data_IF_987110703995
#
_entry.id   IF_987110703995
#
_cell.length_a   1.000
_cell.length_b   1.000
_cell.length_c   1.000
_cell.angle_alpha   90.00
_cell.angle_beta   90.00
_cell.angle_gamma   90.00
#
_symmetry.space_group_name_H-M   'P 1'
#
loop_
_entity.id
_entity.type
_entity.pdbx_description
1 polymer ?
#
# COMPACT_ATOMS: atom_id res chain seq x y z
N UNK A 1 -4.39 9.57 -33.07
CA UNK A 1 -4.15 8.72 -31.57
C UNK A 1 -5.23 8.36 -31.60
N UNK A 2 -5.50 6.99 -31.30
CA UNK A 2 -6.98 5.77 -30.78
C UNK A 2 -6.85 5.89 -29.35
N UNK A 3 -8.12 6.71 -29.04
CA UNK A 3 -8.22 6.93 -27.79
C UNK A 3 -8.51 5.04 -27.13
N UNK A 4 -7.82 4.63 -26.08
CA UNK A 4 -7.64 3.52 -25.52
C UNK A 4 -8.72 4.07 -24.79
N UNK A 5 -9.65 2.85 -24.78
CA UNK A 5 -10.88 3.14 -23.95
C UNK A 5 -10.94 1.69 -23.27
N UNK A 6 -10.37 2.31 -22.01
CA UNK A 6 -9.62 2.19 -20.31
C UNK A 6 -10.98 0.64 -20.05
N UNK A 7 -12.42 1.18 -20.46
CA UNK A 7 -13.37 0.50 -20.21
C UNK A 7 -13.68 -0.79 -20.60
N UNK A 8 -12.64 -1.37 -21.75
CA UNK A 8 -12.69 -2.58 -22.47
C UNK A 8 -11.14 -3.52 -21.81
N UNK A 9 -10.74 -3.04 -20.89
CA UNK A 9 -9.52 -3.22 -20.65
C UNK A 9 -9.94 -3.70 -19.08
N UNK A 10 -10.94 -3.24 -18.69
CA UNK A 10 -11.18 -3.95 -17.46
C UNK A 10 -12.53 -3.95 -17.31
N UNK A 11 -13.44 -4.87 -17.38
CA UNK A 11 -15.00 -5.57 -17.54
C UNK A 11 -15.26 -5.00 -16.33
N UNK A 12 -14.49 -5.19 -15.41
CA UNK A 12 -15.46 -4.85 -13.97
C UNK A 12 -15.40 -3.48 -13.63
N UNK A 13 -14.54 -2.77 -14.21
CA UNK A 13 -15.06 -1.47 -14.43
C UNK A 13 -16.67 -0.95 -14.65
N UNK A 14 -17.07 -1.49 -15.23
CA UNK A 14 -18.04 -1.00 -16.53
C UNK A 14 -19.17 -1.34 -15.40
N UNK A 15 -19.24 -1.77 -14.36
CA UNK A 15 -20.22 -1.91 -13.18
C UNK A 15 -20.15 -0.74 -11.97
N UNK A 16 -18.43 -0.17 -12.28
CA UNK A 16 -18.01 0.85 -10.87
C UNK A 16 -18.99 2.24 -11.41
N UNK A 17 -19.85 2.66 -10.98
CA UNK A 17 -20.47 4.38 -10.97
C UNK A 17 -19.26 5.24 -11.18
N UNK A 18 -18.24 4.94 -11.54
CA UNK A 18 -16.97 6.34 -11.79
C UNK A 18 -17.32 6.88 -13.16
N UNK A 19 -18.34 6.78 -13.17
CA UNK A 19 -18.65 7.78 -14.01
C UNK A 19 -18.97 9.13 -13.49
N UNK A 20 -18.33 9.92 -13.37
CA UNK A 20 -18.19 11.09 -12.58
C UNK A 20 -18.13 11.99 -13.34
N UNK A 21 -19.27 13.16 -13.35
CA UNK A 21 -19.43 14.42 -14.23
C UNK A 21 -17.95 14.79 -14.57
N UNK A 22 -17.11 14.89 -15.62
CA UNK A 22 -16.26 15.70 -16.45
C UNK A 22 -16.03 17.16 -15.03
N UNK A 23 -16.83 17.71 -14.53
CA UNK A 23 -16.49 18.73 -14.53
C UNK A 23 -16.20 18.83 -12.68
N UNK A 24 -16.39 17.21 -12.03
CA UNK A 24 -16.01 17.06 -10.72
C UNK A 24 -14.17 16.73 -10.83
N UNK A 25 -13.83 16.00 -12.11
CA UNK A 25 -12.68 16.07 -11.74
C UNK A 25 -11.38 16.92 -11.20
N UNK A 26 -12.05 18.51 -11.56
CA UNK A 26 -10.45 19.30 -11.44
C UNK A 26 -10.80 19.81 -9.45
N UNK A 27 -11.74 19.13 -9.27
CA UNK A 27 -11.90 18.91 -7.90
C UNK A 27 -11.62 17.92 -7.11
N UNK A 28 -10.78 16.58 -7.98
CA UNK A 28 -11.21 15.33 -7.50
C UNK A 28 -9.51 15.15 -7.38
N UNK A 29 -9.16 15.03 -5.88
CA UNK A 29 -7.28 14.22 -5.82
C UNK A 29 -7.45 12.42 -5.77
N UNK A 30 -6.64 12.43 -6.79
CA UNK A 30 -6.84 11.07 -6.83
C UNK A 30 -5.32 10.28 -6.38
N UNK A 31 -5.31 9.00 -5.62
CA UNK A 31 -4.22 8.40 -5.33
C UNK A 31 -3.94 7.11 -6.24
N UNK A 32 -3.01 7.37 -6.56
CA UNK A 32 -1.47 6.12 -6.99
C UNK A 32 -1.19 5.37 -6.09
N UNK A 33 -0.68 3.80 -6.23
CA UNK A 33 -0.18 3.26 -5.56
C UNK A 33 0.59 2.34 -6.61
N UNK A 34 2.01 2.56 -7.16
CA UNK A 34 2.78 1.59 -7.66
C UNK A 34 3.26 0.65 -6.44
N UNK A 35 2.59 -0.33 -6.55
CA UNK A 35 2.50 -1.15 -5.71
C UNK A 35 3.67 -2.20 -5.84
N UNK A 36 4.84 -2.03 -5.75
CA UNK A 36 5.97 -2.99 -5.99
C UNK A 36 6.36 -4.08 -5.24
N UNK A 37 7.43 -5.26 -5.88
CA UNK A 37 7.95 -6.22 -5.13
C UNK A 37 8.63 -6.04 -4.01
N UNK A 38 9.53 -4.90 -4.27
CA UNK A 38 10.68 -4.42 -3.63
C UNK A 38 10.45 -3.30 -2.21
N UNK A 39 9.87 -2.32 -3.27
CA UNK A 39 9.34 -0.78 -2.40
C UNK A 39 7.82 -0.63 -2.88
N UNK A 40 6.82 0.03 -2.22
CA UNK A 40 6.03 0.86 -2.69
C UNK A 40 6.32 2.07 -2.77
N UNK A 41 5.28 2.90 -3.80
CA UNK A 41 5.27 4.80 -3.55
C UNK A 41 3.81 5.00 -3.98
N UNK A 42 3.43 5.50 -3.00
CA UNK A 42 2.24 6.05 -2.98
C UNK A 42 2.15 7.90 -3.17
N UNK A 43 1.49 8.20 -4.65
CA UNK A 43 1.39 9.22 -4.89
C UNK A 43 -0.08 10.11 -4.68
N UNK A 44 -0.56 11.37 -4.85
CA UNK A 44 -1.53 11.95 -5.41
C UNK A 44 -1.64 12.85 -6.50
N UNK A 45 -2.54 13.00 -7.48
CA UNK A 45 -2.86 13.39 -8.53
C UNK A 45 -3.34 14.27 -8.22
N UNK A 46 -3.67 15.64 -8.39
CA UNK A 46 -4.72 16.45 -8.92
C UNK A 46 -4.33 17.19 -10.88
N UNK A 47 -5.51 17.27 -11.08
CA UNK A 47 -6.01 18.41 -12.56
C UNK A 47 -6.02 19.55 -12.12
N UNK A 48 -5.20 20.43 -12.73
CA UNK A 48 -5.25 22.37 -12.84
C UNK A 48 -6.09 22.65 -13.71
N UNK A 49 -6.75 23.18 -13.82
CA UNK A 49 -8.39 23.50 -13.81
C UNK A 49 -8.23 24.64 -15.16
N UNK A 50 -6.86 25.23 -15.29
CA UNK A 50 -6.21 26.38 -16.20
C UNK A 50 -5.53 25.91 -17.07
N UNK A 51 -4.45 24.82 -16.79
CA UNK A 51 -3.80 24.45 -17.82
C UNK A 51 -3.91 23.02 -18.63
N UNK A 52 -5.11 22.17 -16.98
CA UNK A 52 -5.57 20.75 -17.54
C UNK A 52 -4.32 19.80 -17.95
N UNK A 53 -2.89 20.08 -16.80
CA UNK A 53 -1.83 19.45 -16.73
C UNK A 53 -2.29 18.49 -15.19
N UNK A 54 -1.80 17.23 -15.25
CA UNK A 54 -1.83 16.13 -14.17
C UNK A 54 -0.65 16.76 -13.57
N UNK A 55 -0.60 17.03 -12.24
CA UNK A 55 0.23 17.11 -11.24
C UNK A 55 0.30 16.26 -10.13
N UNK A 56 1.25 15.16 -10.30
CA UNK A 56 1.71 14.13 -9.69
C UNK A 56 3.23 14.36 -8.47
N UNK A 57 2.60 14.22 -7.10
CA UNK A 57 3.42 14.15 -6.18
C UNK A 57 3.45 13.52 -5.73
N UNK A 58 4.31 12.40 -5.19
CA UNK A 58 4.54 11.33 -4.17
C UNK A 58 4.61 12.02 -2.69
N UNK A 59 3.70 10.99 -1.98
CA UNK A 59 4.07 11.61 -0.64
C UNK A 59 4.44 10.76 0.14
N UNK A 60 4.91 11.85 1.51
CA UNK A 60 6.00 10.89 2.88
C UNK A 60 5.10 10.60 3.68
N UNK A 61 5.49 9.20 3.86
CA UNK A 61 4.69 8.29 4.76
C UNK A 61 5.67 8.18 6.04
N UNK A 62 5.09 8.42 7.24
CA UNK A 62 5.97 7.61 8.40
C UNK A 62 5.46 6.47 8.47
N UNK A 63 6.68 5.88 9.11
CA UNK A 63 7.04 4.46 8.83
C UNK A 63 7.74 4.33 10.39
N UNK A 64 7.60 3.64 10.94
CA UNK A 64 7.83 2.95 12.40
C UNK A 64 9.47 2.33 11.77
N UNK A 65 10.33 2.65 12.56
CA UNK A 65 11.64 1.71 12.90
C UNK A 65 11.29 0.64 14.22
N UNK A 66 11.90 -0.49 13.33
CA UNK A 66 12.04 -1.76 15.19
C UNK A 66 12.62 -1.07 16.88
N UNK A 67 13.54 -0.04 16.51
CA UNK A 67 13.89 0.36 17.83
C UNK A 67 12.93 1.62 17.98
N UNK A 68 11.82 1.90 17.32
CA UNK A 68 10.18 2.77 18.11
C UNK A 68 10.40 3.73 17.45
N UNK A 69 12.22 4.70 16.86
CA UNK A 69 11.41 5.71 15.91
C UNK A 69 10.58 5.84 15.16
N UNK A 70 10.50 7.23 14.37
CA UNK A 70 9.65 7.49 13.37
C UNK A 70 10.50 8.23 11.82
N UNK A 71 10.23 7.11 11.09
CA UNK A 71 11.50 7.76 9.29
C UNK A 71 10.18 8.13 8.85
N UNK A 72 10.18 9.44 7.91
CA UNK A 72 9.20 9.73 7.39
C UNK A 72 10.15 9.45 5.69
N UNK A 73 9.02 8.79 4.75
CA UNK A 73 9.49 8.72 2.90
C UNK A 73 9.15 8.49 2.71
N UNK A 74 8.96 8.71 1.13
CA UNK A 74 8.20 8.29 -0.08
C UNK A 74 8.34 6.70 -0.48
N UNK A 75 9.43 6.18 -0.13
CA UNK A 75 10.16 4.64 -0.37
C UNK A 75 9.28 4.15 0.91
N UNK A 76 8.01 3.22 0.64
CA UNK A 76 7.56 2.37 1.75
C UNK A 76 8.24 0.58 0.88
N UNK A 77 9.32 -0.06 2.02
CA UNK A 77 9.43 -1.29 1.23
C UNK A 77 8.25 -2.35 1.60
N UNK A 78 7.96 -2.87 0.65
CA UNK A 78 6.93 -4.27 0.43
C UNK A 78 7.42 -5.31 1.43
N UNK A 79 7.81 -4.89 2.48
CA UNK A 79 7.96 -6.45 3.80
C UNK A 79 7.08 -5.97 4.91
N UNK A 80 6.84 -6.69 5.30
CA UNK A 80 5.90 -6.98 6.85
C UNK A 80 6.87 -7.50 8.20
N UNK A 81 6.92 -7.54 9.05
CA UNK A 81 7.20 -8.17 10.42
C UNK A 81 6.80 -8.06 11.11
N UNK A 82 7.13 -9.10 12.33
CA UNK A 82 6.43 -9.26 13.62
C UNK A 82 7.74 -9.92 14.66
N UNK A 83 7.62 -8.93 15.32
CA UNK A 83 8.69 -8.41 16.35
C UNK A 83 8.20 -7.95 17.86
N UNK A 84 8.76 -8.53 18.34
CA UNK A 84 8.48 -8.17 19.98
C UNK A 84 7.37 -7.59 20.38
N UNK A 85 6.43 -8.68 19.54
CA UNK A 85 4.90 -8.50 19.72
C UNK A 85 4.16 -7.48 18.88
N UNK A 86 5.10 -6.77 17.92
CA UNK A 86 4.49 -5.77 17.21
C UNK A 86 4.72 -6.28 16.00
N UNK A 87 4.00 -5.76 14.69
CA UNK A 87 3.41 -5.53 13.74
C UNK A 87 4.18 -4.17 13.33
N UNK A 88 5.62 -4.59 12.23
CA UNK A 88 6.37 -3.18 11.87
C UNK A 88 5.84 -3.61 9.81
N UNK A 89 5.84 -2.87 9.17
CA UNK A 89 5.58 -2.61 7.73
C UNK A 89 6.72 -1.41 7.37
N UNK A 90 7.13 -1.62 5.77
CA UNK A 90 8.02 -1.06 5.82
C UNK A 90 9.51 -0.60 6.12
N UNK A 91 10.37 0.53 6.33
CA UNK A 91 11.56 0.56 6.78
C UNK A 91 11.67 -0.21 8.03
N UNK A 92 11.15 -0.41 8.82
CA UNK A 92 10.94 -1.05 10.24
C UNK A 92 11.25 -2.48 9.93
N UNK A 93 10.51 -2.94 9.46
CA UNK A 93 10.75 -4.65 8.74
C UNK A 93 11.98 -4.43 7.68
N UNK A 94 12.33 -4.00 6.75
CA UNK A 94 13.00 -3.95 6.08
C UNK A 94 14.27 -4.04 6.67
N UNK A 95 14.38 -3.39 7.91
CA UNK A 95 15.49 -3.54 8.49
C UNK A 95 16.20 -4.78 9.87
N UNK A 96 15.02 -5.46 10.02
CA UNK A 96 14.85 -7.13 10.09
C UNK A 96 14.45 -8.31 9.41
N UNK A 97 14.91 -7.76 8.32
CA UNK A 97 14.21 -8.71 6.56
C UNK A 97 15.28 -9.71 6.52
N UNK A 98 16.60 -9.63 7.27
CA UNK A 98 17.57 -11.59 7.16
C UNK A 98 18.10 -11.49 8.60
N UNK A 99 17.13 -11.04 9.95
CA UNK A 99 17.27 -11.41 11.35
C UNK A 99 15.80 -12.40 11.18
N UNK A 100 15.20 -12.38 10.53
CA UNK A 100 13.79 -12.83 10.87
C UNK A 100 13.80 -14.14 10.05
N UNK A 101 12.69 -14.91 10.15
CA UNK A 101 12.65 -16.33 9.14
C UNK A 101 11.21 -15.85 8.21
N UNK A 102 11.11 -15.92 7.09
CA UNK A 102 10.39 -15.53 5.86
C UNK A 102 9.45 -16.88 6.07
N UNK A 103 7.85 -16.23 6.04
CA UNK A 103 6.80 -16.57 6.17
C UNK A 103 6.45 -17.38 7.33
N UNK A 104 7.42 -17.22 8.61
CA UNK A 104 7.07 -17.19 10.07
C UNK A 104 6.81 -15.58 10.78
N UNK A 105 7.96 -15.03 10.66
CA UNK A 105 7.38 -13.80 11.07
C UNK A 105 8.26 -12.83 10.53
N UNK A 106 8.76 -12.82 8.91
CA UNK A 106 9.15 -11.56 7.87
C UNK A 106 8.35 -12.06 6.69
N UNK A 107 7.90 -11.10 6.29
CA UNK A 107 7.17 -11.53 4.64
C UNK A 107 7.48 -10.25 3.79
N UNK A 108 7.68 -10.97 2.88
CA UNK A 108 8.40 -9.93 1.45
C UNK A 108 8.61 -10.63 0.13
N UNK A 109 8.66 -10.05 -0.85
CA UNK A 109 8.21 -10.48 -2.21
C UNK A 109 6.71 -11.68 -2.80
N UNK A 110 5.74 -11.28 -1.41
CA UNK A 110 4.90 -11.92 -1.27
C UNK A 110 3.70 -11.59 -2.81
N UNK A 111 3.91 -10.62 -3.89
CA UNK A 111 3.64 -9.81 -4.56
C UNK A 111 3.91 -10.92 -5.79
N UNK A 112 4.89 -11.41 -6.13
CA UNK A 112 5.43 -12.33 -6.89
C UNK A 112 4.20 -13.96 -6.69
N UNK A 113 4.11 -14.15 -5.36
CA UNK A 113 3.36 -15.10 -4.89
C UNK A 113 1.81 -14.58 -5.32
N UNK A 114 1.18 -13.98 -5.46
CA UNK A 114 -0.03 -13.79 -5.55
C UNK A 114 -1.03 -14.32 -6.55
N UNK A 115 -0.23 -15.00 -7.42
CA UNK A 115 -0.84 -15.53 -8.70
C UNK A 115 -0.90 -16.90 -8.71
N UNK A 116 0.18 -17.32 -7.73
CA UNK A 116 0.19 -18.57 -7.40
C UNK A 116 -1.02 -19.21 -6.49
N UNK A 117 -1.51 -20.68 -6.80
CA UNK A 117 -2.41 -21.53 -6.03
C UNK A 117 -1.34 -22.05 -5.34
N UNK A 118 -0.60 -21.55 -4.04
CA UNK A 118 0.09 -22.29 -3.06
C UNK A 118 -1.32 -22.72 -1.64
N UNK A 119 -1.92 -22.73 -1.53
CA UNK A 119 -2.50 -23.27 -0.14
C UNK A 119 -2.38 -22.27 1.14
N UNK A 120 -1.92 -22.67 2.21
CA UNK A 120 -1.47 -22.20 3.03
C UNK A 120 -0.22 -22.20 2.98
N UNK A 121 0.58 -21.45 2.66
CA UNK A 121 2.20 -21.37 2.07
C UNK A 121 3.13 -20.70 3.65
N UNK A 122 2.50 -20.16 4.48
CA UNK A 122 2.96 -19.68 5.98
C UNK A 122 2.27 -20.78 6.95
N UNK A 123 3.03 -21.48 6.76
CA UNK A 123 1.85 -23.38 7.74
C UNK A 123 2.48 -22.66 9.13
N UNK A 124 3.79 -21.69 9.94
CA UNK A 124 4.42 -22.10 10.96
C UNK A 124 4.10 -20.33 10.81
N UNK A 125 3.13 -19.71 10.52
CA UNK A 125 3.23 -17.76 10.72
C UNK A 125 2.71 -17.88 12.18
N UNK A 126 3.89 -17.12 12.81
CA UNK A 126 3.56 -16.40 14.34
C UNK A 126 2.34 -15.59 14.54
N UNK A 127 1.84 -15.05 13.04
CA UNK A 127 0.85 -14.42 13.13
C UNK A 127 -0.34 -15.46 12.12
N UNK A 128 -1.00 -16.32 12.86
CA UNK A 128 -1.78 -17.42 12.87
C UNK A 128 -3.50 -16.80 12.80
N UNK A 129 -4.46 -17.86 12.49
CA UNK A 129 -5.53 -17.47 12.68
C UNK A 129 -6.63 -16.69 14.10
N UNK A 130 -5.49 -16.70 14.89
CA UNK A 130 -5.99 -16.13 16.23
C UNK A 130 -5.41 -14.79 16.32
N UNK A 131 -4.82 -14.02 15.50
CA UNK A 131 -4.15 -12.78 15.38
C UNK A 131 -5.01 -11.98 15.11
N UNK A 132 -4.69 -10.74 15.07
CA UNK A 132 -5.26 -9.40 14.84
C UNK A 132 -4.93 -9.29 13.37
N UNK A 133 -4.02 -9.69 13.09
CA UNK A 133 -3.54 -9.52 11.42
C UNK A 133 -3.15 -10.84 11.17
N UNK A 134 -4.03 -11.72 10.80
CA UNK A 134 -3.33 -13.19 9.99
C UNK A 134 -2.86 -12.97 8.87
N UNK A 135 -2.01 -13.61 8.74
CA UNK A 135 -1.36 -14.11 7.76
C UNK A 135 -0.46 -15.42 7.25
N UNK A 136 -1.26 -15.71 6.73
CA UNK A 136 -0.99 -17.08 6.30
C UNK A 136 -0.69 -17.95 4.84
N UNK A 137 -0.93 -17.07 3.99
CA UNK A 137 -0.48 -16.88 2.66
C UNK A 137 -0.18 -15.07 2.18
N UNK A 138 0.47 -15.44 0.67
CA UNK A 138 0.60 -14.01 0.18
C UNK A 138 -0.37 -13.08 0.36
N UNK A 139 -1.67 -13.99 0.20
CA UNK A 139 -2.79 -13.02 -0.08
C UNK A 139 -3.20 -12.03 1.35
N UNK A 140 -3.19 -12.94 2.64
CA UNK A 140 -3.15 -12.29 3.71
C UNK A 140 -2.06 -11.29 4.06
N UNK A 141 -0.71 -11.72 3.66
CA UNK A 141 0.48 -10.17 3.63
C UNK A 141 -0.26 -9.01 2.54
N UNK A 142 -0.17 -9.66 1.83
CA UNK A 142 -0.98 -8.33 0.68
C UNK A 142 -2.15 -7.63 1.52
N UNK A 143 -3.02 -8.18 1.88
CA UNK A 143 -4.12 -7.51 2.56
C UNK A 143 -3.81 -6.79 3.92
N UNK A 144 -2.59 -7.39 4.80
CA UNK A 144 -2.02 -6.54 5.71
C UNK A 144 -1.03 -5.34 5.23
N UNK A 145 -0.14 -5.24 4.39
CA UNK A 145 0.11 -4.71 4.11
C UNK A 145 -0.68 -3.00 3.46
N UNK A 146 -1.48 -3.42 2.91
CA UNK A 146 -2.71 -2.67 2.16
C UNK A 146 -3.38 -2.14 3.29
N UNK A 147 -4.22 -2.71 4.42
CA UNK A 147 -4.48 -2.11 5.57
C UNK A 147 -3.45 -0.84 6.23
N UNK A 148 -2.38 -0.92 5.88
CA UNK A 148 -1.34 -0.52 6.50
C UNK A 148 -1.25 1.20 6.07
N UNK A 149 -0.69 0.98 4.35
CA UNK A 149 -0.76 1.92 3.83
C UNK A 149 -2.16 2.84 3.92
N UNK A 150 -3.21 2.05 3.45
CA UNK A 150 -4.51 2.84 3.60
C UNK A 150 -4.45 3.59 5.02
N UNK A 151 -4.46 2.97 6.17
CA UNK A 151 -3.99 3.83 7.92
C UNK A 151 -3.49 5.31 7.32
N UNK A 152 -2.19 5.20 6.57
CA UNK A 152 -1.19 6.23 6.49
C UNK A 152 -1.51 6.86 5.78
N UNK A 153 -2.10 6.66 4.72
CA UNK A 153 -2.93 7.87 3.46
C UNK A 153 -3.88 8.54 4.23
N UNK A 154 -4.83 8.13 5.39
CA UNK A 154 -6.18 8.67 5.79
C UNK A 154 -5.18 9.87 6.95
N UNK A 155 -4.61 9.27 7.63
CA UNK A 155 -3.55 10.19 8.18
C UNK A 155 -3.36 11.71 7.62
N UNK A 156 -2.05 10.95 6.71
CA UNK A 156 -1.86 12.17 5.65
C UNK A 156 -2.87 13.02 5.52
N UNK A 157 -3.97 12.81 4.61
CA UNK A 157 -4.88 13.45 4.21
C UNK A 157 -5.65 14.27 5.50
N UNK A 158 -6.11 13.38 6.68
CA UNK A 158 -6.50 14.07 8.20
C UNK A 158 -5.34 15.59 8.35
N UNK A 159 -4.09 14.74 8.16
CA UNK A 159 -3.41 16.31 8.27
C UNK A 159 -3.20 17.51 7.13
N UNK A 160 -3.24 17.19 6.22
CA UNK A 160 -3.43 18.09 4.76
C UNK A 160 -4.63 19.39 5.39
N UNK A 161 -5.82 18.25 5.48
CA UNK A 161 -6.83 18.87 5.65
C UNK A 161 -7.24 20.08 7.29
N UNK A 162 -6.75 19.33 7.84
CA UNK A 162 -6.61 20.31 9.14
C UNK A 162 -5.33 21.26 9.72
N UNK A 163 -4.51 21.47 8.59
CA UNK A 163 -3.05 21.90 8.76
C UNK A 163 -2.53 21.83 9.97
N UNK A 164 -2.06 20.10 10.72
CA UNK A 164 -1.91 20.18 11.82
C UNK A 164 -0.79 19.67 11.64
N UNK A 165 0.72 20.32 11.29
CA UNK A 165 2.06 20.26 11.62
C UNK A 165 2.59 19.66 12.74
#
# INVERSE_FOLDING_TARGET
>A
MTDINIQSLFPALRNSQIARPTNDVFNTTFIGIDFGTSTTVVSIATIDKETKEILTTPIWLNQRLYDGAIMSSEKIPTVIAWHNQQLLVGKGAAGLKYQLKKGVNVWFSFKMELGEDLGSKYYNSELDRNSDFPILNPKDAAKVFFQYLKAQIDRYTYRQIFNLQ
#
